data_IF_745284844018
#
_entry.id   IF_745284844018
#
_cell.length_a   1.000
_cell.length_b   1.000
_cell.length_c   1.000
_cell.angle_alpha   90.00
_cell.angle_beta   90.00
_cell.angle_gamma   90.00
#
_symmetry.space_group_name_H-M   'P 1'
#
loop_
_entity.id
_entity.type
_entity.pdbx_description
1 polymer ?
#
# COMPACT_ATOMS: atom_id res chain seq x y z
N UNK A 1 -15.88 17.72 -24.04
CA UNK A 1 -15.08 18.13 -23.95
C UNK A 1 -13.82 17.30 -22.58
N UNK A 2 -12.65 16.86 -23.32
CA UNK A 2 -11.96 15.69 -23.12
C UNK A 2 -11.31 16.38 -21.57
N UNK A 3 -11.53 16.06 -20.30
CA UNK A 3 -10.99 16.01 -19.13
C UNK A 3 -9.59 15.39 -19.62
N UNK A 4 -8.62 16.00 -19.95
CA UNK A 4 -7.20 15.45 -19.67
C UNK A 4 -7.30 14.91 -18.04
N UNK A 5 -6.78 13.67 -17.80
CA UNK A 5 -7.27 13.10 -16.76
C UNK A 5 -5.57 13.08 -16.08
N UNK A 6 -5.85 13.47 -14.92
CA UNK A 6 -3.99 13.83 -13.78
C UNK A 6 -2.85 12.34 -14.15
N UNK A 7 -1.92 13.11 -14.10
CA UNK A 7 -0.90 12.57 -14.79
C UNK A 7 -1.06 10.84 -13.87
N UNK A 8 -1.52 10.71 -12.73
CA UNK A 8 -1.73 9.39 -11.98
C UNK A 8 -3.24 8.83 -12.90
N UNK A 9 -4.08 9.53 -12.98
CA UNK A 9 -5.40 8.93 -13.78
C UNK A 9 -4.50 8.08 -15.21
N UNK A 10 -3.90 9.05 -15.97
CA UNK A 10 -3.20 8.27 -17.39
C UNK A 10 -2.38 6.95 -16.89
N UNK A 11 -1.83 7.08 -15.89
CA UNK A 11 -0.86 6.40 -15.25
C UNK A 11 -1.31 4.69 -15.21
N UNK A 12 -2.39 4.97 -14.13
CA UNK A 12 -3.33 3.69 -13.69
C UNK A 12 -3.81 3.41 -15.04
N UNK A 13 -4.78 3.69 -15.46
CA UNK A 13 -4.84 3.54 -17.11
C UNK A 13 -3.51 2.98 -18.18
N UNK A 14 -2.55 3.15 -17.99
CA UNK A 14 -1.21 2.96 -18.99
C UNK A 14 -1.06 1.34 -18.17
N UNK A 15 -1.04 0.91 -16.66
CA UNK A 15 -0.98 -0.22 -15.75
C UNK A 15 -1.99 -1.11 -15.66
N UNK A 16 -3.44 -0.68 -16.51
CA UNK A 16 -4.25 -1.51 -16.38
C UNK A 16 -5.11 -1.85 -14.95
N UNK A 17 -5.41 -0.89 -14.42
CA UNK A 17 -5.28 -0.76 -12.78
C UNK A 17 -6.93 -0.01 -12.95
N UNK A 18 -7.36 0.44 -13.80
CA UNK A 18 -8.88 1.06 -14.23
C UNK A 18 -8.84 0.67 -15.52
N UNK A 19 -10.07 0.11 -16.19
CA UNK A 19 -10.82 -0.01 -17.43
C UNK A 19 -11.58 0.88 -17.63
N UNK A 20 -11.54 1.33 -18.77
CA UNK A 20 -12.31 2.18 -19.93
C UNK A 20 -13.26 1.57 -20.68
N UNK A 21 -12.93 0.29 -20.76
CA UNK A 21 -13.65 -0.68 -21.74
C UNK A 21 -14.34 -1.98 -20.95
N UNK A 22 -15.33 -2.53 -21.24
CA UNK A 22 -16.13 -3.68 -21.01
C UNK A 22 -14.83 -4.89 -21.79
N UNK A 23 -13.89 -5.78 -21.28
CA UNK A 23 -13.92 -6.65 -21.58
C UNK A 23 -14.62 -7.99 -21.79
N UNK A 24 -14.54 -8.94 -22.54
CA UNK A 24 -15.66 -10.07 -22.76
C UNK A 24 -15.72 -10.47 -21.48
N UNK A 25 -16.60 -10.72 -20.19
CA UNK A 25 -16.66 -11.70 -19.61
C UNK A 25 -17.25 -10.94 -17.76
N UNK A 26 -16.61 -9.60 -18.31
CA UNK A 26 -17.02 -8.73 -16.70
C UNK A 26 -18.14 -7.43 -17.12
N UNK A 27 -18.78 -7.40 -17.00
CA UNK A 27 -19.88 -6.15 -17.11
C UNK A 27 -20.07 -5.20 -16.36
N UNK A 28 -18.53 -4.79 -15.43
CA UNK A 28 -18.26 -3.75 -14.58
C UNK A 28 -17.16 -3.24 -14.90
N UNK A 29 -17.32 -2.21 -15.83
CA UNK A 29 -15.84 -1.02 -15.75
C UNK A 29 -15.72 0.24 -15.06
N UNK A 30 -14.71 0.16 -14.41
CA UNK A 30 -14.40 1.01 -13.38
C UNK A 30 -13.36 1.91 -13.72
N UNK A 31 -14.14 3.28 -14.83
CA UNK A 31 -12.61 3.95 -15.08
C UNK A 31 -12.33 4.67 -14.23
N UNK A 32 -10.83 5.07 -14.79
CA UNK A 32 -10.02 5.73 -13.40
C UNK A 32 -10.61 7.21 -12.80
N UNK A 33 -11.61 7.37 -13.24
CA UNK A 33 -12.70 8.36 -12.40
C UNK A 33 -13.51 8.36 -11.35
N UNK A 34 -13.28 6.95 -11.61
CA UNK A 34 -14.60 6.46 -9.95
C UNK A 34 -13.36 5.45 -9.33
N UNK A 35 -12.17 5.45 -9.63
CA UNK A 35 -11.07 4.73 -8.92
C UNK A 35 -10.38 5.89 -7.72
N UNK A 36 -10.47 5.49 -6.29
CA UNK A 36 -9.37 6.33 -5.50
C UNK A 36 -7.87 5.90 -5.59
N UNK A 37 -7.10 6.77 -6.64
CA UNK A 37 -5.68 6.53 -6.68
C UNK A 37 -4.54 6.93 -5.90
N UNK A 38 -4.10 6.50 -5.16
CA UNK A 38 -3.07 6.82 -4.40
C UNK A 38 -1.40 6.57 -5.44
N UNK A 39 -0.76 7.63 -5.38
CA UNK A 39 0.13 7.69 -6.36
C UNK A 39 1.61 7.86 -5.28
N UNK A 40 2.87 7.43 -5.14
CA UNK A 40 3.73 7.93 -4.24
C UNK A 40 4.99 7.55 -5.12
N UNK A 41 5.90 8.89 -5.16
CA UNK A 41 7.25 8.85 -5.49
C UNK A 41 8.14 7.98 -4.99
N UNK A 42 9.11 7.11 -5.27
CA UNK A 42 9.78 6.56 -4.92
C UNK A 42 11.48 6.88 -5.35
N UNK A 43 11.59 7.84 -6.30
CA UNK A 43 12.25 7.80 -7.30
C UNK A 43 12.80 9.28 -6.24
N UNK A 44 14.57 9.45 -6.38
CA UNK A 44 14.63 10.57 -4.94
C UNK A 44 14.72 11.31 -6.36
N UNK A 45 14.28 13.26 -6.32
CA UNK A 45 14.51 13.93 -7.11
C UNK A 45 12.93 14.62 -8.32
N UNK A 46 13.17 14.89 -9.08
CA UNK A 46 12.19 15.68 -10.22
C UNK A 46 11.67 14.18 -11.34
N UNK A 47 11.93 13.23 -11.08
CA UNK A 47 11.76 11.52 -11.88
C UNK A 47 10.37 10.98 -11.04
N UNK A 48 9.18 11.55 -11.35
CA UNK A 48 8.43 11.04 -10.06
C UNK A 48 7.97 9.65 -10.47
N UNK A 49 8.17 9.52 -12.34
CA UNK A 49 7.60 8.59 -12.88
C UNK A 49 8.63 7.18 -12.78
N UNK A 50 9.93 7.09 -12.70
CA UNK A 50 10.86 6.46 -12.36
C UNK A 50 10.48 5.62 -11.85
N UNK A 51 10.30 5.20 -10.52
CA UNK A 51 10.20 4.12 -9.55
C UNK A 51 8.87 4.69 -8.28
N UNK A 52 7.61 4.15 -8.21
CA UNK A 52 6.51 4.74 -7.83
C UNK A 52 6.01 3.64 -7.17
N UNK A 53 5.45 3.77 -6.04
CA UNK A 53 3.75 3.02 -5.33
C UNK A 53 3.08 3.64 -6.07
N UNK A 54 1.78 2.67 -6.37
CA UNK A 54 0.41 3.05 -6.80
C UNK A 54 -0.56 1.76 -6.49
N UNK A 55 -1.81 2.59 -5.44
CA UNK A 55 -2.96 2.24 -4.95
C UNK A 55 -3.88 2.32 -5.85
N UNK A 56 -4.88 1.36 -6.46
CA UNK A 56 -5.93 1.36 -7.52
C UNK A 56 -7.02 1.46 -6.37
N UNK A 57 -7.65 1.32 -5.94
CA UNK A 57 -9.08 1.49 -5.08
C UNK A 57 -10.26 1.88 -5.81
N UNK A 58 -10.31 0.51 -6.28
CA UNK A 58 -12.07 -0.44 -6.61
C UNK A 58 -12.42 -1.61 -6.68
N UNK A 59 -13.18 -2.33 -6.67
CA UNK A 59 -14.14 -3.45 -6.03
C UNK A 59 -12.63 -4.66 -7.38
N UNK A 60 -12.36 -4.14 -8.03
CA UNK A 60 -11.70 -5.30 -8.94
C UNK A 60 -10.21 -4.64 -8.56
N UNK A 61 -9.67 -4.22 -8.02
CA UNK A 61 -8.34 -4.09 -7.01
C UNK A 61 -8.66 -4.38 -5.36
N UNK A 62 -9.46 -4.11 -4.85
CA UNK A 62 -10.03 -4.12 -3.33
C UNK A 62 -10.86 -5.56 -2.77
N UNK A 63 -10.69 -6.32 -2.29
CA UNK A 63 -11.26 -7.37 -1.55
C UNK A 63 -11.66 -6.65 -0.24
N UNK A 64 -12.45 -7.81 0.91
CA UNK A 64 -12.69 -7.45 2.36
C UNK A 64 -11.64 -6.81 3.17
N UNK A 65 -10.40 -7.28 3.07
CA UNK A 65 -8.91 -7.45 3.99
C UNK A 65 -8.12 -6.60 3.05
N UNK A 66 -8.15 -5.65 2.24
CA UNK A 66 -6.97 -4.72 1.60
C UNK A 66 -7.54 -4.92 -0.18
N UNK A 67 -6.82 -3.49 -0.46
CA UNK A 67 -6.39 -3.39 -1.76
C UNK A 67 -4.63 -3.31 -1.92
N UNK A 68 -4.92 -4.05 -3.49
CA UNK A 68 -3.51 -4.53 -3.89
C UNK A 68 -2.66 -2.86 -4.13
N UNK A 69 -1.65 -2.63 -3.51
CA UNK A 69 -0.64 -1.77 -3.84
C UNK A 69 0.26 -2.18 -4.38
N UNK A 70 1.17 -1.50 -5.78
CA UNK A 70 1.98 -1.99 -6.53
C UNK A 70 3.49 -0.96 -6.66
N UNK A 71 4.34 -1.78 -6.14
CA UNK A 71 5.45 -0.61 -6.91
C UNK A 71 5.99 -0.73 -7.87
N UNK A 72 6.03 0.13 -9.01
CA UNK A 72 6.32 0.15 -10.46
C UNK A 72 7.78 0.63 -10.44
N UNK A 73 8.32 0.16 -11.64
CA UNK A 73 9.76 0.78 -12.32
C UNK A 73 9.46 0.79 -13.69
N UNK A 74 10.03 2.19 -14.06
CA UNK A 74 10.18 1.98 -15.15
C UNK A 74 10.87 1.27 -16.39
N UNK A 75 10.71 0.46 -17.30
CA UNK A 75 11.88 -0.33 -18.37
C UNK A 75 11.78 0.29 -19.30
N UNK A 76 12.88 1.52 -20.15
CA UNK A 76 12.36 1.61 -21.27
C UNK A 76 10.56 2.68 -21.30
N UNK A 77 9.75 2.25 -22.36
CA UNK A 77 8.39 2.63 -22.29
C UNK A 77 7.34 2.53 -21.73
N UNK A 78 7.49 1.36 -20.83
CA UNK A 78 6.96 -0.04 -20.09
C UNK A 78 7.12 0.52 -18.68
N UNK A 79 6.43 0.29 -17.74
CA UNK A 79 6.75 -0.09 -16.53
C UNK A 79 6.61 -1.83 -15.39
N UNK A 80 7.25 -2.43 -14.90
CA UNK A 80 7.32 -3.55 -14.85
C UNK A 80 6.80 -3.09 -12.60
N UNK A 81 6.13 -3.98 -12.53
CA UNK A 81 5.82 -4.59 -11.32
C UNK A 81 6.79 -4.54 -10.38
N UNK A 82 7.64 -4.41 -9.43
CA UNK A 82 8.68 -5.45 -8.45
C UNK A 82 8.35 -5.30 -7.43
N UNK A 83 7.35 -5.20 -6.55
CA UNK A 83 6.62 -5.75 -4.98
C UNK A 83 5.20 -5.35 -5.18
N UNK A 84 4.76 -6.13 -4.36
CA UNK A 84 3.29 -5.79 -4.00
C UNK A 84 2.92 -5.56 -2.67
N UNK A 85 1.93 -4.80 -2.39
CA UNK A 85 1.36 -4.63 -0.85
C UNK A 85 -0.29 -5.12 -1.05
N UNK A 86 -0.24 -5.70 0.50
CA UNK A 86 -1.74 -6.13 0.54
C UNK A 86 -2.14 -5.20 1.61
N UNK A 87 -3.35 -4.33 1.14
CA UNK A 87 -3.74 -3.69 2.37
C UNK A 87 -4.57 -2.21 2.41
N UNK A 88 -4.50 -1.36 3.20
CA UNK A 88 -4.72 0.02 2.66
C UNK A 88 -3.66 1.07 2.62
N UNK A 89 -3.74 1.82 1.99
CA UNK A 89 -2.60 2.56 2.18
C UNK A 89 -3.51 4.09 3.19
N UNK A 90 -2.81 4.61 4.25
CA UNK A 90 -3.25 5.54 4.73
C UNK A 90 -2.92 6.64 4.56
N UNK A 91 -1.68 7.01 4.70
CA UNK A 91 -0.44 8.11 4.27
C UNK A 91 0.45 8.06 3.95
N UNK A 92 1.28 9.46 3.53
CA UNK A 92 2.57 9.18 3.37
C UNK A 92 2.91 10.16 5.01
N UNK A 93 3.77 9.81 5.16
CA UNK A 93 4.69 10.69 6.00
C UNK A 93 6.29 11.17 5.46
N UNK A 94 6.35 12.84 5.10
CA UNK A 94 7.39 12.94 4.67
C UNK A 94 8.80 13.53 5.67
N UNK A 95 9.53 13.20 5.27
CA UNK A 95 11.44 13.05 5.99
C UNK A 95 12.00 14.81 5.40
N UNK A 96 12.13 14.87 6.42
CA UNK A 96 13.06 16.18 6.21
C UNK A 96 14.27 15.81 5.65
N UNK A 97 15.01 16.26 4.44
CA UNK A 97 16.19 16.13 3.87
C UNK A 97 16.08 14.62 3.20
N UNK A 98 15.49 13.62 3.19
CA UNK A 98 15.42 12.57 2.51
C UNK A 98 13.64 12.39 1.63
N UNK A 99 14.18 12.45 0.75
CA UNK A 99 13.22 11.55 -0.03
C UNK A 99 13.94 9.95 -0.53
N UNK A 100 12.60 9.34 -0.61
CA UNK A 100 11.50 9.35 -0.84
C UNK A 100 11.02 9.10 0.77
N UNK A 101 9.74 9.07 0.63
CA UNK A 101 9.01 9.62 2.34
C UNK A 101 8.62 7.96 3.13
N UNK A 102 8.34 8.07 3.99
CA UNK A 102 7.75 6.67 4.46
C UNK A 102 6.28 6.27 4.16
N UNK A 103 5.81 5.24 4.14
CA UNK A 103 4.43 5.01 3.71
C UNK A 103 3.97 4.53 5.18
N UNK A 104 2.77 5.09 5.48
CA UNK A 104 1.61 3.89 5.72
C UNK A 104 0.62 2.69 5.35
N UNK A 105 1.09 1.61 5.86
CA UNK A 105 0.18 0.90 5.34
C UNK A 105 -0.69 0.57 6.79
N UNK A 106 -2.53 0.17 6.35
CA UNK A 106 -2.99 -0.84 7.28
C UNK A 106 -3.31 -1.58 6.52
N UNK A 107 -2.71 -3.00 7.42
CA UNK A 107 -3.01 -4.53 7.24
C UNK A 107 -4.11 -5.10 7.71
N UNK A 108 -4.79 -6.07 7.77
CA UNK A 108 -5.61 -6.83 8.57
C UNK A 108 -4.78 -7.92 8.79
N UNK A 109 -4.35 -7.92 10.08
CA UNK A 109 -3.89 -9.21 11.22
C UNK A 109 -5.08 -10.63 11.32
N UNK A 110 -4.88 -11.27 11.27
CA UNK A 110 -5.83 -12.35 11.60
C UNK A 110 -5.31 -13.68 12.74
N UNK A 111 -6.05 -13.17 14.18
CA UNK A 111 -5.78 -14.07 15.25
C UNK A 111 -4.39 -14.76 15.72
N UNK A 112 -3.30 -13.69 15.70
CA UNK A 112 -2.17 -13.98 15.71
C UNK A 112 -2.20 -13.87 17.10
N UNK A 113 -2.12 -13.01 17.85
CA UNK A 113 -1.94 -12.08 19.42
C UNK A 113 -3.17 -12.11 19.76
N UNK A 114 -2.75 -11.99 21.64
CA UNK A 114 -4.20 -11.46 22.23
C UNK A 114 -3.91 -10.02 22.47
N UNK A 115 -4.02 -9.04 21.98
CA UNK A 115 -3.73 -7.53 22.22
C UNK A 115 -4.59 -6.93 23.09
N UNK A 116 -5.75 -7.53 23.60
CA UNK A 116 -6.18 -7.17 25.28
C UNK A 116 -5.85 -7.30 26.39
N UNK A 117 -5.12 -8.86 26.18
CA UNK A 117 -4.65 -9.38 27.30
C UNK A 117 -6.03 -10.27 27.94
N UNK A 118 -6.78 -10.78 27.44
CA UNK A 118 -8.03 -11.33 27.96
C UNK A 118 -7.98 -12.93 27.79
N UNK A 119 -6.52 -13.15 26.99
CA UNK A 119 -6.25 -14.90 27.03
C UNK A 119 -7.22 -15.46 25.34
N UNK A 120 -8.23 -14.58 24.64
CA UNK A 120 -7.97 -14.51 23.31
C UNK A 120 -7.39 -14.39 22.05
N UNK A 121 -7.03 -14.41 20.92
CA UNK A 121 -6.11 -14.30 20.13
C UNK A 121 -7.43 -13.16 18.91
N UNK A 122 -7.04 -11.88 18.92
CA UNK A 122 -8.12 -10.98 17.88
C UNK A 122 -7.75 -10.53 16.22
N UNK A 123 -8.42 -10.33 15.68
CA UNK A 123 -8.72 -9.61 14.56
C UNK A 123 -8.05 -8.42 14.96
N UNK A 124 -7.14 -7.95 14.21
CA UNK A 124 -6.68 -6.63 14.51
C UNK A 124 -6.02 -6.08 13.19
N UNK A 125 -6.51 -4.47 13.18
CA UNK A 125 -5.95 -3.95 12.32
C UNK A 125 -4.54 -3.16 12.57
N UNK A 126 -3.82 -3.34 11.91
CA UNK A 126 -2.46 -2.67 11.88
C UNK A 126 -1.83 -1.65 11.63
N UNK A 127 -1.73 -0.23 11.88
CA UNK A 127 -1.34 0.65 11.13
C UNK A 127 0.35 0.45 11.16
N UNK A 128 1.12 0.13 10.30
CA UNK A 128 2.26 -0.33 9.74
C UNK A 128 3.01 0.75 8.68
N UNK A 129 4.26 1.41 9.44
CA UNK A 129 4.97 2.44 8.53
C UNK A 129 5.74 1.43 8.14
N UNK A 130 6.04 2.12 6.69
CA UNK A 130 7.59 1.33 5.98
C UNK A 130 8.53 2.37 5.17
N UNK A 131 9.32 1.87 4.99
CA UNK A 131 10.15 2.72 4.52
C UNK A 131 10.70 2.31 3.10
N UNK A 132 11.07 3.00 2.55
CA UNK A 132 11.76 2.56 1.16
C UNK A 132 13.67 2.75 1.20
N UNK A 133 13.85 1.19 0.79
CA UNK A 133 15.44 0.89 0.91
C UNK A 133 15.83 1.25 -0.46
N UNK A 134 16.61 1.78 -0.71
CA UNK A 134 16.73 2.14 -2.26
C UNK A 134 17.38 1.05 -2.51
N UNK A 135 18.60 0.65 -1.75
CA UNK A 135 19.96 -0.45 -1.87
C UNK A 135 19.05 -1.87 -2.39
N UNK A 136 18.03 -2.13 -1.51
CA UNK A 136 17.30 -3.48 -1.40
C UNK A 136 16.36 -3.40 -2.54
N UNK A 137 15.96 -2.33 -2.80
CA UNK A 137 14.62 -2.26 -3.67
C UNK A 137 13.49 -2.86 -3.42
N UNK A 138 13.06 -2.07 -2.00
CA UNK A 138 11.98 -2.60 -1.23
C UNK A 138 11.35 -1.75 0.11
N UNK A 139 10.27 -2.37 0.48
CA UNK A 139 9.99 -1.68 1.56
C UNK A 139 10.42 -2.38 3.05
N UNK A 140 11.05 -1.78 3.99
CA UNK A 140 11.27 -2.21 5.18
C UNK A 140 10.21 -1.69 6.26
N UNK A 141 9.39 -2.54 6.80
CA UNK A 141 9.04 -2.31 8.53
C UNK A 141 10.14 -1.68 9.05
N UNK A 142 9.75 -0.23 9.04
CA UNK A 142 10.26 0.91 9.88
C UNK A 142 9.64 1.21 11.55
N UNK A 143 8.53 1.34 11.51
CA UNK A 143 7.58 0.75 12.82
C UNK A 143 6.12 0.32 12.64
N UNK A 144 5.44 0.60 14.31
CA UNK A 144 3.93 0.20 14.16
C UNK A 144 3.69 1.29 14.66
N UNK A 145 2.38 1.63 14.48
CA UNK A 145 2.05 3.40 15.00
C UNK A 145 0.91 2.91 15.69
N UNK A 146 0.08 2.01 15.23
CA UNK A 146 -1.34 1.78 16.10
C UNK A 146 -2.00 0.42 15.81
N UNK A 147 -2.55 -0.32 16.51
CA UNK A 147 -3.10 -1.49 16.39
C UNK A 147 -4.77 -1.34 17.11
N UNK A 148 -5.28 -1.55 16.55
CA UNK A 148 -7.08 -1.75 16.49
C UNK A 148 -7.67 -3.11 16.31
N UNK A 149 -8.46 -3.23 17.74
CA UNK A 149 -9.23 -4.58 17.81
C UNK A 149 -10.26 -4.45 18.18
N UNK A 150 -11.22 -4.52 17.50
CA UNK A 150 -13.10 -4.54 17.81
C UNK A 150 -13.43 -3.09 17.78
N UNK A 151 -12.49 -2.08 17.11
CA UNK A 151 -12.65 -0.64 17.38
C UNK A 151 -12.31 -0.22 18.10
N UNK A 152 -11.75 -0.86 18.97
CA UNK A 152 -10.98 -0.50 19.89
C UNK A 152 -9.15 0.15 20.03
N UNK A 153 -8.71 1.31 20.29
CA UNK A 153 -7.64 1.63 20.34
C UNK A 153 -5.97 0.92 21.26
N UNK A 154 -5.64 0.09 20.81
CA UNK A 154 -4.55 -0.43 22.02
C UNK A 154 -3.22 -0.60 21.43
N UNK A 155 -2.61 0.28 22.08
CA UNK A 155 -1.19 1.13 22.64
C UNK A 155 -0.42 0.47 21.82
N UNK A 156 0.49 0.13 21.20
CA UNK A 156 1.55 -0.36 20.19
C UNK A 156 2.60 -0.54 21.50
N UNK A 157 2.88 -0.15 22.03
CA UNK A 157 3.70 -0.76 23.68
C UNK A 157 4.68 -1.79 23.30
N UNK A 158 3.93 -2.60 24.23
CA UNK A 158 4.25 -3.99 24.84
C UNK A 158 4.56 -4.73 23.43
N UNK A 159 3.41 -4.72 22.32
CA UNK A 159 3.81 -5.82 20.55
C UNK A 159 4.83 -5.37 20.17
N UNK A 160 5.06 -3.69 20.32
CA UNK A 160 5.57 -3.45 18.88
C UNK A 160 7.15 -3.69 18.49
N UNK A 161 7.94 -4.06 19.67
CA UNK A 161 9.36 -4.99 19.24
C UNK A 161 9.00 -6.34 18.47
N UNK A 162 7.90 -6.89 19.26
CA UNK A 162 7.34 -8.86 18.83
C UNK A 162 7.16 -7.99 17.35
N UNK A 163 6.48 -7.55 16.98
CA UNK A 163 5.38 -7.52 15.77
C UNK A 163 6.61 -6.34 14.39
N UNK A 164 7.91 -6.15 15.05
CA UNK A 164 8.84 -5.63 14.50
C UNK A 164 9.79 -6.68 13.97
N UNK A 165 10.28 -7.51 15.26
CA UNK A 165 10.52 -8.65 14.89
C UNK A 165 10.07 -9.40 13.74
N UNK A 166 8.96 -10.15 13.96
CA UNK A 166 8.27 -10.76 13.41
C UNK A 166 8.00 -10.53 11.78
N UNK A 167 7.91 -8.72 11.72
CA UNK A 167 7.62 -8.33 10.59
C UNK A 167 8.79 -7.84 9.61
N UNK A 168 9.91 -7.92 9.95
CA UNK A 168 10.91 -8.04 9.61
C UNK A 168 11.93 -9.42 8.92
N UNK A 169 11.27 -10.51 9.70
CA UNK A 169 11.18 -11.65 9.49
C UNK A 169 11.13 -12.27 7.92
N UNK A 170 10.10 -11.95 7.98
CA UNK A 170 9.17 -11.72 6.22
C UNK A 170 7.16 -10.89 6.57
N UNK A 171 7.24 -9.85 5.78
CA UNK A 171 6.00 -9.19 5.91
C UNK A 171 5.30 -10.13 5.34
N UNK A 172 4.17 -10.64 5.75
CA UNK A 172 3.32 -11.49 4.56
C UNK A 172 2.35 -10.86 3.93
N UNK A 173 2.02 -9.10 4.03
CA UNK A 173 1.55 -8.26 3.28
C UNK A 173 2.55 -7.59 2.00
N UNK A 174 3.71 -8.17 2.02
CA UNK A 174 4.42 -7.86 0.87
C UNK A 174 5.21 -8.65 0.31
N UNK A 175 4.94 -9.13 -1.46
CA UNK A 175 5.03 -10.12 -1.72
C UNK A 175 5.82 -9.78 -3.52
#
# INVERSE_FOLDING_TARGET
MAQTGSFESRLAEQLGLCTNNRTAGNDYVYPCSQCTLQFVSLSPGQQPDQLFLMEARSPDNCGSGGCTGTVYRKQGKSYIAQTNFFGYFDRVIARSGNTPPDIVYIHSETMKHDFTGDGAKDRASLKIKYRWNTQRQAFEVADILAIETAGRKIDPGAFRQLLLQEYRQGSPWVY
#
